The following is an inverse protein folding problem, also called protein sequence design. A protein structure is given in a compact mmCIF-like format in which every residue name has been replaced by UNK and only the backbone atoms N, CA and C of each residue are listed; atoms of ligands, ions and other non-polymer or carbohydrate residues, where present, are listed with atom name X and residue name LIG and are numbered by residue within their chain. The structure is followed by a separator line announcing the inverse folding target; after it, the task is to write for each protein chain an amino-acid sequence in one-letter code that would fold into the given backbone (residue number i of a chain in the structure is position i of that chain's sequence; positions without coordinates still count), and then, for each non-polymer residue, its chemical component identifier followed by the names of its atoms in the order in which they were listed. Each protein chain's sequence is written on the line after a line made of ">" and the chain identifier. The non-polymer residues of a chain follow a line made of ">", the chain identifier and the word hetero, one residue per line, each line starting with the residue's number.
data_IF_442920562911
#
_entry.id   IF_442920562911
#
_cell.length_a   1.000
_cell.length_b   1.000
_cell.length_c   1.000
_cell.angle_alpha   90.00
_cell.angle_beta   90.00
_cell.angle_gamma   90.00
#
_symmetry.space_group_name_H-M   'P 1'
#
loop_
_entity.id
_entity.type
_entity.pdbx_description
1 polymer ?
#
# COMPACT_ATOMS: atom_id res chain seq x y z
N UNK A 1 26.87 -5.66 -3.28
CA UNK A 1 26.93 -5.41 -1.86
C UNK A 1 25.92 -6.17 -1.31
N UNK A 2 26.03 -6.43 0.24
CA UNK A 2 26.05 -7.61 0.79
C UNK A 2 25.49 -6.90 2.10
N UNK A 3 24.17 -7.57 2.34
CA UNK A 3 23.54 -6.99 3.22
C UNK A 3 23.29 -7.82 4.64
N UNK A 4 24.13 -6.92 6.07
CA UNK A 4 24.18 -8.08 7.15
C UNK A 4 23.18 -7.93 7.96
N UNK A 5 22.04 -8.57 8.05
CA UNK A 5 20.93 -9.18 8.76
C UNK A 5 21.83 -9.22 10.45
N UNK A 6 22.47 -9.44 11.01
CA UNK A 6 23.11 -8.80 12.02
C UNK A 6 23.30 -7.87 12.68
N UNK A 7 24.14 -6.69 11.99
CA UNK A 7 24.81 -5.39 12.02
C UNK A 7 23.15 -4.59 11.78
N UNK A 8 23.08 -5.03 10.67
CA UNK A 8 21.90 -3.92 10.21
C UNK A 8 22.68 -2.98 9.10
N UNK A 9 23.55 -3.28 8.41
CA UNK A 9 24.69 -2.28 7.83
C UNK A 9 24.93 -2.98 6.52
N UNK A 10 24.49 -2.02 5.49
CA UNK A 10 25.31 -2.62 3.89
C UNK A 10 26.98 -2.37 3.92
N UNK A 11 27.26 -3.69 3.80
CA UNK A 11 28.42 -4.10 3.61
C UNK A 11 28.64 -3.66 1.99
N UNK A 12 29.81 -3.04 1.71
CA UNK A 12 30.48 -2.93 0.14
C UNK A 12 31.33 -3.83 0.07
N UNK A 13 30.75 -4.81 -0.71
CA UNK A 13 31.54 -6.32 -1.47
C UNK A 13 32.46 -5.58 -2.30
N UNK A 14 33.42 -5.56 -2.31
CA UNK A 14 34.50 -4.65 -3.68
C UNK A 14 34.44 -6.28 -4.22
N UNK A 15 33.72 -6.30 -5.52
CA UNK A 15 33.97 -7.18 -6.84
C UNK A 15 34.81 -6.36 -7.90
N UNK A 16 36.16 -6.37 -8.16
CA UNK A 16 37.23 -5.83 -8.71
C UNK A 16 37.03 -4.29 -8.83
N UNK A 17 38.57 -4.72 -8.90
CA UNK A 17 39.06 -3.03 -8.80
C UNK A 17 39.56 -2.17 -10.11
N UNK A 18 38.77 -0.82 -10.48
CA UNK A 18 39.30 -0.50 -11.17
C UNK A 18 39.68 1.18 -10.38
N UNK A 19 41.07 1.99 -11.04
CA UNK A 19 40.94 3.22 -10.30
C UNK A 19 40.60 3.89 -10.75
N UNK A 20 40.05 4.82 -9.86
CA UNK A 20 39.39 5.89 -10.02
C UNK A 20 37.88 6.02 -9.60
N UNK A 21 36.91 4.94 -9.24
CA UNK A 21 35.88 5.03 -8.52
C UNK A 21 35.54 5.71 -7.31
N UNK A 22 34.76 7.17 -7.29
CA UNK A 22 34.26 7.37 -5.74
C UNK A 22 32.93 6.61 -5.67
N UNK A 23 32.91 6.01 -4.32
CA UNK A 23 32.16 4.99 -4.01
C UNK A 23 30.84 6.40 -2.75
N UNK A 24 29.89 5.99 -3.73
CA UNK A 24 29.14 7.01 -2.54
C UNK A 24 27.76 6.20 -1.84
N UNK A 25 27.93 6.45 -0.68
CA UNK A 25 27.43 5.28 0.49
C UNK A 25 26.74 6.04 1.23
N UNK A 26 24.78 5.71 0.15
CA UNK A 26 24.10 5.94 1.11
C UNK A 26 23.88 4.99 2.25
N UNK A 27 24.11 5.86 4.14
CA UNK A 27 24.23 5.47 4.90
C UNK A 27 22.44 5.75 5.41
N UNK A 28 21.29 5.68 5.32
CA UNK A 28 20.35 5.51 5.91
C UNK A 28 20.40 4.89 7.39
N UNK A 29 20.46 6.30 7.90
CA UNK A 29 20.00 5.06 9.45
C UNK A 29 18.79 4.12 9.78
N UNK A 30 18.99 3.17 10.16
CA UNK A 30 17.66 2.44 10.52
C UNK A 30 16.82 3.09 11.34
N UNK A 31 15.75 3.56 10.31
CA UNK A 31 14.79 3.95 11.18
C UNK A 31 14.36 3.10 12.38
N UNK A 32 14.29 3.15 13.78
CA UNK A 32 13.31 2.70 14.46
C UNK A 32 12.29 2.33 14.52
N UNK A 33 12.14 1.18 15.15
CA UNK A 33 10.79 0.37 14.77
C UNK A 33 9.48 1.16 15.50
N UNK A 34 8.81 1.21 14.27
CA UNK A 34 7.79 1.73 14.55
C UNK A 34 6.72 1.27 15.57
N UNK A 35 6.59 2.23 17.11
CA UNK A 35 6.13 1.29 18.24
C UNK A 35 4.36 0.82 18.08
N UNK A 36 4.67 -0.56 18.26
CA UNK A 36 3.07 -1.00 18.28
C UNK A 36 2.59 -0.30 19.19
N UNK A 37 1.56 0.37 19.43
CA UNK A 37 0.27 0.63 20.61
C UNK A 37 -0.58 -0.42 20.26
N UNK A 38 -1.20 -0.96 21.36
CA UNK A 38 -2.47 -1.68 22.14
C UNK A 38 -3.35 -1.22 22.73
N UNK A 39 -4.26 -1.29 22.09
CA UNK A 39 -5.55 -0.71 23.35
C UNK A 39 -6.48 -1.38 23.59
N UNK A 40 -6.75 -1.73 24.91
CA UNK A 40 -7.53 -2.52 25.84
C UNK A 40 -8.75 -1.89 26.15
N UNK A 41 -10.03 -2.59 25.54
CA UNK A 41 -10.90 -1.95 25.78
C UNK A 41 -11.87 -2.46 27.26
N UNK A 42 -13.25 -1.94 27.33
CA UNK A 42 -13.96 -2.09 28.82
C UNK A 42 -14.24 -3.92 28.87
N UNK A 43 -13.89 -4.61 27.61
CA UNK A 43 -14.36 -5.91 27.37
C UNK A 43 -13.43 -6.80 27.65
N UNK A 44 -11.90 -6.22 27.93
CA UNK A 44 -10.76 -6.60 27.94
C UNK A 44 -10.06 -7.42 26.56
N UNK A 45 -10.46 -7.13 25.96
CA UNK A 45 -10.19 -6.94 24.22
C UNK A 45 -8.79 -6.16 23.91
N UNK A 46 -8.32 -6.97 23.01
CA UNK A 46 -7.04 -6.47 22.98
C UNK A 46 -7.01 -5.85 21.38
N UNK A 47 -6.26 -4.41 20.54
CA UNK A 47 -6.35 -4.65 19.81
C UNK A 47 -5.06 -3.68 19.51
N UNK A 48 -4.37 -4.06 18.21
CA UNK A 48 -3.70 -3.21 17.76
C UNK A 48 -3.68 -1.84 16.84
N UNK A 49 -2.88 -0.96 17.17
CA UNK A 49 -3.21 0.22 16.68
C UNK A 49 -2.18 1.06 15.98
N UNK A 50 -2.49 1.42 15.13
CA UNK A 50 -1.19 2.44 14.43
C UNK A 50 -1.98 3.43 13.99
N UNK A 51 -1.20 4.52 14.09
CA UNK A 51 -1.20 6.05 13.22
C UNK A 51 -0.53 6.08 12.23
N UNK A 52 -0.56 6.80 11.06
CA UNK A 52 -0.22 7.44 10.06
C UNK A 52 -0.60 8.95 9.80
N UNK A 53 -0.15 9.68 8.49
CA UNK A 53 -0.64 10.62 8.02
C UNK A 53 -2.23 10.85 7.31
N UNK A 54 -2.43 8.88 7.07
CA UNK A 54 -3.50 8.74 6.50
C UNK A 54 -4.67 8.76 7.75
N UNK A 55 -4.89 8.12 8.85
CA UNK A 55 -5.59 7.68 9.70
C UNK A 55 -4.89 7.10 10.99
N UNK A 56 -5.43 6.52 11.42
CA UNK A 56 -5.59 5.27 12.40
C UNK A 56 -5.85 3.84 12.32
N UNK A 57 -5.14 3.10 12.24
CA UNK A 57 -5.57 1.50 11.75
C UNK A 57 -5.90 1.23 12.51
N UNK A 58 -6.67 0.05 13.12
CA UNK A 58 -6.95 -0.95 14.41
C UNK A 58 -6.76 -2.43 13.88
N UNK A 59 -6.41 -3.19 13.93
CA UNK A 59 -6.57 -4.85 14.29
C UNK A 59 -7.34 -5.38 15.37
N UNK A 60 -8.00 -6.56 15.52
CA UNK A 60 -7.87 -7.37 16.63
C UNK A 60 -7.03 -7.75 16.86
N UNK A 61 -6.33 -8.78 18.18
CA UNK A 61 -5.04 -8.93 18.70
C UNK A 61 -5.68 -10.27 18.89
N UNK A 62 -5.62 -11.79 17.97
CA UNK A 62 -5.94 -12.81 18.53
C UNK A 62 -5.58 -13.40 19.89
N UNK A 63 -6.40 -14.42 19.57
CA UNK A 63 -6.54 -14.65 21.65
C UNK A 63 -6.71 -13.87 22.52
N UNK A 64 -7.17 -12.98 22.41
CA UNK A 64 -7.63 -11.55 23.49
C UNK A 64 -9.16 -11.73 22.99
N UNK A 65 -10.08 -12.55 23.04
CA UNK A 65 -11.15 -11.73 21.97
C UNK A 65 -11.55 -11.23 20.91
N UNK A 66 -12.39 -10.32 20.25
CA UNK A 66 -12.37 -9.79 18.77
C UNK A 66 -13.33 -8.61 19.26
N UNK A 67 -12.74 -7.09 19.33
CA UNK A 67 -13.25 -6.02 18.53
C UNK A 67 -13.44 -5.99 17.40
N UNK A 68 -14.41 -5.35 16.06
CA UNK A 68 -14.29 -5.06 15.32
C UNK A 68 -12.74 -4.43 14.61
N UNK A 69 -12.31 -4.36 13.85
CA UNK A 69 -11.05 -4.06 12.95
C UNK A 69 -11.89 -2.68 12.42
N UNK A 70 -11.00 -1.35 12.41
CA UNK A 70 -11.50 -0.01 12.50
C UNK A 70 -10.37 0.93 11.57
N UNK A 71 -10.82 1.57 10.47
CA UNK A 71 -10.56 2.15 9.75
C UNK A 71 -11.03 3.89 10.62
N UNK A 72 -9.82 4.80 10.84
CA UNK A 72 -10.47 5.97 10.91
C UNK A 72 -9.55 7.41 10.34
N UNK A 73 -9.88 8.18 9.10
CA UNK A 73 -9.21 8.64 8.08
C UNK A 73 -8.94 10.11 8.40
N UNK A 74 -7.81 10.68 8.94
CA UNK A 74 -7.63 11.96 8.82
C UNK A 74 -8.05 13.11 7.70
N UNK A 75 -7.59 12.71 6.34
CA UNK A 75 -8.58 13.20 5.29
C UNK A 75 -9.61 12.61 5.07
N UNK A 76 -10.03 13.60 4.08
CA UNK A 76 -11.54 13.01 3.48
C UNK A 76 -11.52 11.89 1.96
N UNK A 77 -12.29 11.36 2.66
CA UNK A 77 -12.34 10.04 1.28
C UNK A 77 -12.14 10.08 -0.10
N UNK A 78 -11.81 9.44 -0.35
CA UNK A 78 -11.21 9.75 -1.80
C UNK A 78 -12.27 9.59 -3.02
N UNK A 79 -12.30 11.02 -3.52
CA UNK A 79 -13.63 11.06 -5.19
C UNK A 79 -13.33 9.43 -5.59
N UNK A 80 -14.70 9.25 -5.67
CA UNK A 80 -14.88 8.06 -6.37
C UNK A 80 -14.27 8.33 -8.02
N UNK A 81 -14.58 9.32 -8.32
CA UNK A 81 -13.81 9.86 -9.69
C UNK A 81 -12.31 9.68 -9.86
N UNK A 82 -11.43 9.41 -8.64
CA UNK A 82 -9.92 9.02 -8.80
C UNK A 82 -9.93 7.46 -9.28
N UNK A 83 -10.87 6.29 -8.52
CA UNK A 83 -10.87 5.38 -9.02
C UNK A 83 -11.14 4.87 -10.13
N UNK A 84 -12.55 5.75 -10.50
CA UNK A 84 -12.91 5.57 -12.24
C UNK A 84 -11.48 5.72 -13.13
N UNK A 85 -10.62 6.81 -13.01
CA UNK A 85 -9.54 7.08 -13.82
C UNK A 85 -8.66 5.87 -13.50
N UNK A 86 -8.19 5.54 -12.55
CA UNK A 86 -7.68 4.51 -12.21
C UNK A 86 -7.58 3.27 -13.20
N UNK A 87 -8.99 2.74 -13.01
CA UNK A 87 -9.47 1.58 -13.71
C UNK A 87 -9.65 1.97 -15.37
N UNK A 88 -9.80 3.79 -15.53
CA UNK A 88 -10.36 3.39 -16.61
C UNK A 88 -8.52 3.11 -17.15
N UNK A 89 -7.42 3.79 -16.50
CA UNK A 89 -6.40 3.64 -17.09
C UNK A 89 -5.35 1.94 -17.01
N UNK A 90 -6.08 0.87 -16.16
CA UNK A 90 -5.87 -0.51 -15.96
C UNK A 90 -7.17 -1.13 -17.23
N UNK A 91 -7.56 -0.81 -17.52
CA UNK A 91 -8.88 -1.15 -18.73
C UNK A 91 -8.17 -0.81 -20.26
N UNK A 92 -7.48 -0.08 -20.34
CA UNK A 92 -6.55 0.49 -21.85
C UNK A 92 -5.44 -0.64 -21.92
N UNK A 93 -4.65 -1.19 -20.76
CA UNK A 93 -3.80 -1.95 -21.15
C UNK A 93 -3.70 -3.01 -20.01
N UNK A 94 -5.23 -4.10 -20.26
CA UNK A 94 -5.59 -5.36 -19.39
C UNK A 94 -4.92 -6.33 -19.29
N UNK A 95 -3.54 -6.25 -20.32
CA UNK A 95 -2.47 -7.62 -20.81
C UNK A 95 -1.17 -7.49 -19.81
N UNK A 96 -1.01 -6.33 -18.85
CA UNK A 96 -0.31 -6.01 -18.46
C UNK A 96 -0.90 -5.65 -16.41
N UNK A 97 -0.23 -5.96 -15.37
CA UNK A 97 0.13 -5.22 -14.36
C UNK A 97 0.33 -3.91 -14.57
N UNK A 98 -0.39 -2.85 -13.79
CA UNK A 98 -0.01 -1.66 -13.36
C UNK A 98 -0.31 -1.27 -11.72
N UNK A 99 0.32 -0.13 -11.13
CA UNK A 99 0.53 0.10 -9.95
C UNK A 99 0.05 1.93 -10.03
N UNK A 100 -0.20 2.01 -9.06
CA UNK A 100 -1.09 3.64 -8.96
C UNK A 100 -0.90 3.81 -7.20
N UNK A 101 -0.47 4.91 -6.93
CA UNK A 101 -0.45 5.45 -5.49
C UNK A 101 -1.16 6.93 -5.97
N UNK A 102 -2.64 6.73 -5.28
CA UNK A 102 -3.43 8.04 -4.72
C UNK A 102 -2.79 8.87 -3.88
N UNK A 103 -2.55 10.05 -4.00
CA UNK A 103 -1.67 10.90 -2.81
C UNK A 103 -2.69 12.01 -2.65
N UNK A 104 -2.52 12.60 -1.49
CA UNK A 104 -3.40 12.99 -0.93
C UNK A 104 -1.93 14.89 -0.81
N UNK A 105 -2.39 15.62 -0.95
CA UNK A 105 -1.49 16.98 -0.70
C UNK A 105 -2.14 18.11 0.25
N UNK A 106 -1.43 19.15 0.74
CA UNK A 106 -2.04 20.32 1.80
C UNK A 106 -2.65 20.97 1.20
N UNK A 107 -3.19 21.17 0.05
CA UNK A 107 -4.22 22.33 -0.86
C UNK A 107 -5.41 21.30 -0.67
N UNK A 108 -5.66 20.13 0.11
CA UNK A 108 -7.09 18.90 0.18
C UNK A 108 -7.22 18.53 -1.55
N UNK A 109 -5.95 18.14 -2.37
CA UNK A 109 -6.28 17.65 -3.89
C UNK A 109 -6.11 16.34 -3.73
N UNK A 110 -6.79 15.31 -4.26
CA UNK A 110 -5.99 13.64 -4.50
C UNK A 110 -5.71 14.23 -5.78
N UNK A 111 -4.39 13.20 -5.90
CA UNK A 111 -4.01 12.97 -7.12
C UNK A 111 -3.55 11.72 -7.34
N UNK A 112 -3.55 10.75 -8.86
CA UNK A 112 -2.97 9.61 -9.32
C UNK A 112 -1.60 10.03 -9.31
N UNK A 113 -0.56 9.21 -8.74
CA UNK A 113 1.03 9.12 -8.90
C UNK A 113 1.40 8.05 -9.84
N UNK A 114 1.55 7.70 -10.77
CA UNK A 114 1.74 6.83 -11.47
C UNK A 114 3.52 6.29 -11.65
N UNK A 115 4.27 5.65 -11.33
CA UNK A 115 5.49 5.64 -10.72
C UNK A 115 6.24 5.21 -11.97
N UNK A 116 7.35 5.07 -12.20
CA UNK A 116 8.17 4.79 -13.38
C UNK A 116 8.24 3.06 -12.60
N UNK A 117 8.08 2.15 -13.21
CA UNK A 117 7.67 0.53 -13.20
C UNK A 117 8.02 0.21 -14.11
N UNK A 118 8.75 -1.53 -13.62
CA UNK A 118 8.35 -2.43 -14.40
C UNK A 118 7.33 -3.62 -14.13
N UNK A 119 6.59 -3.72 -15.50
CA UNK A 119 5.18 -4.60 -15.57
C UNK A 119 5.47 -5.36 -16.25
N UNK A 120 4.63 -7.04 -16.13
CA UNK A 120 4.68 -8.19 -16.94
C UNK A 120 2.89 -8.59 -16.68
N UNK A 121 2.59 -9.30 -17.24
CA UNK A 121 1.07 -9.77 -17.18
C UNK A 121 0.56 -10.50 -15.74
N UNK A 122 1.73 -10.47 -14.68
CA UNK A 122 1.45 -11.04 -13.26
C UNK A 122 2.23 -10.05 -12.36
N UNK A 123 2.54 -9.12 -12.34
CA UNK A 123 3.73 -8.49 -12.13
C UNK A 123 4.06 -7.39 -12.35
N UNK A 124 4.25 -6.26 -10.69
CA UNK A 124 4.15 -4.86 -11.45
C UNK A 124 4.99 -4.36 -10.17
N UNK A 125 6.68 -3.84 -10.37
CA UNK A 125 7.37 -3.04 -9.44
C UNK A 125 7.40 -1.82 -9.77
N UNK A 126 7.32 -1.06 -8.84
CA UNK A 126 8.08 0.14 -8.66
C UNK A 126 9.51 0.24 -8.85
N UNK A 127 9.95 1.06 -10.10
CA UNK A 127 11.42 1.29 -10.06
C UNK A 127 12.04 2.20 -8.91
N UNK A 128 11.47 3.13 -8.36
CA UNK A 128 11.57 4.22 -7.25
C UNK A 128 10.45 4.78 -6.80
N UNK A 129 11.17 4.73 -5.38
CA UNK A 129 9.73 4.72 -4.02
C UNK A 129 9.08 6.01 -5.01
N UNK A 130 8.04 6.56 -3.87
CA UNK A 130 7.29 8.08 -3.62
C UNK A 130 8.31 8.70 -2.56
N UNK A 131 8.59 9.78 -2.53
CA UNK A 131 9.23 10.21 -0.96
C UNK A 131 8.05 11.18 -0.26
N UNK A 132 7.49 10.18 0.78
CA UNK A 132 6.43 11.33 1.51
C UNK A 132 6.80 12.25 2.29
N UNK A 133 6.37 13.14 2.37
CA UNK A 133 6.86 14.49 3.02
C UNK A 133 5.53 14.74 4.36
N UNK A 134 5.50 15.24 4.98
CA UNK A 134 3.89 16.04 6.08
C UNK A 134 3.07 16.28 5.20
N UNK A 135 3.63 17.12 3.94
CA UNK A 135 2.37 18.07 3.22
C UNK A 135 2.09 17.03 2.53
N UNK A 136 2.63 15.85 1.65
CA UNK A 136 2.33 14.94 0.51
C UNK A 136 2.50 13.15 0.44
N UNK A 137 1.54 12.60 0.93
CA UNK A 137 2.03 11.22 1.28
C UNK A 137 0.74 10.36 0.57
N UNK A 138 1.03 9.15 0.19
CA UNK A 138 0.46 8.22 -0.20
C UNK A 138 -0.93 7.81 0.41
N UNK A 139 -2.30 7.53 0.48
CA UNK A 139 -3.02 7.57 1.34
C UNK A 139 -3.58 5.87 0.74
N UNK A 140 -3.64 5.72 -0.71
CA UNK A 140 -4.14 4.35 -1.25
C UNK A 140 -3.21 3.67 -1.98
N UNK A 141 -2.61 2.41 -2.20
CA UNK A 141 -2.13 1.64 -3.16
C UNK A 141 -2.96 0.93 -4.07
N UNK A 142 -2.60 1.29 -5.12
CA UNK A 142 -3.68 0.46 -6.15
C UNK A 142 -2.52 -0.42 -7.26
N UNK A 143 -2.83 -1.84 -6.97
CA UNK A 143 -2.32 -2.67 -8.54
C UNK A 143 -3.52 -3.43 -9.18
N UNK A 144 -3.17 -3.21 -10.57
CA UNK A 144 -4.53 -4.26 -11.56
C UNK A 144 -3.67 -5.29 -11.77
N UNK A 145 -4.51 -6.36 -11.59
CA UNK A 145 -4.26 -8.23 -11.91
C UNK A 145 -4.70 -8.53 -13.60
N UNK A 146 -4.66 -7.27 -14.38
CA UNK A 146 -5.00 -7.15 -15.62
C UNK A 146 -6.08 -8.41 -16.13
N UNK A 147 -6.10 -9.07 -16.96
CA UNK A 147 -7.04 -10.29 -16.89
C UNK A 147 -7.47 -11.64 -15.93
N UNK A 148 -6.58 -11.68 -15.02
CA UNK A 148 -6.66 -11.95 -13.66
C UNK A 148 -7.82 -11.46 -12.82
N UNK A 149 -8.62 -12.53 -11.92
CA UNK A 149 -9.92 -11.85 -10.66
C UNK A 149 -8.80 -11.12 -9.60
N UNK A 150 -9.60 -10.13 -9.03
CA UNK A 150 -8.99 -9.46 -7.86
C UNK A 150 -8.98 -10.35 -6.39
N UNK A 151 -7.61 -10.42 -6.24
CA UNK A 151 -7.37 -11.19 -4.83
C UNK A 151 -6.07 -10.56 -4.61
N UNK A 152 -5.37 -10.93 -2.73
CA UNK A 152 -4.51 -10.25 -2.60
C UNK A 152 -3.13 -11.50 -3.00
N UNK A 153 -2.72 -11.71 -3.39
CA UNK A 153 -1.65 -12.89 -3.27
C UNK A 153 -0.62 -13.35 -2.02
N UNK A 154 0.43 -14.01 -2.36
CA UNK A 154 1.52 -14.36 -1.04
C UNK A 154 2.53 -12.93 -1.61
N UNK A 155 3.11 -12.44 -3.08
CA UNK A 155 3.94 -11.79 -2.44
C UNK A 155 3.23 -10.30 -2.62
N UNK A 156 1.96 -9.95 -2.84
CA UNK A 156 0.95 -8.83 -2.17
C UNK A 156 1.50 -8.39 -0.48
N UNK A 157 1.31 -9.37 -0.17
CA UNK A 157 1.29 -10.01 1.72
C UNK A 157 2.39 -9.83 2.42
N UNK A 158 3.63 -10.01 1.21
CA UNK A 158 4.83 -9.43 1.45
C UNK A 158 5.72 -8.16 1.10
N UNK A 159 4.34 -7.43 0.28
CA UNK A 159 5.10 -6.16 -0.34
C UNK A 159 4.48 -5.09 1.23
N UNK A 160 3.01 -5.45 0.94
CA UNK A 160 1.93 -4.94 1.65
C UNK A 160 2.01 -4.54 2.99
N UNK A 161 3.18 -4.85 3.28
CA UNK A 161 3.86 -4.76 5.40
C UNK A 161 3.21 -3.61 5.78
N UNK A 162 3.40 -2.37 4.85
CA UNK A 162 3.11 -0.94 5.32
C UNK A 162 2.19 -0.85 5.80
N UNK A 163 1.83 0.58 7.09
CA UNK A 163 0.50 0.28 7.42
C UNK A 163 0.07 1.55 6.54
N UNK A 164 -1.34 0.60 5.97
CA UNK A 164 -2.00 1.86 5.25
C UNK A 164 -2.86 1.27 4.29
N UNK A 165 -3.86 1.64 3.63
CA UNK A 165 -4.33 1.17 2.42
C UNK A 165 -3.69 0.84 1.01
N UNK A 166 -4.83 -0.56 0.60
CA UNK A 166 -4.38 -1.32 -0.57
C UNK A 166 -5.38 -1.66 -1.40
N UNK A 167 -5.29 -1.92 -2.78
CA UNK A 167 -6.82 -2.12 -3.48
C UNK A 167 -5.62 -3.32 -4.67
N UNK A 168 -7.04 -3.63 -5.05
CA UNK A 168 -6.42 -4.75 -6.33
C UNK A 168 -7.59 -4.62 -6.98
N UNK A 169 -7.56 -4.74 -8.25
CA UNK A 169 -8.61 -4.34 -9.06
C UNK A 169 -8.09 -5.25 -10.87
N UNK A 170 -8.72 -6.50 -10.53
CA UNK A 170 -8.94 -7.16 -11.49
C UNK A 170 -9.68 -7.75 -12.45
N UNK A 171 -9.62 -8.46 -13.57
CA UNK A 171 -10.98 -8.66 -14.87
C UNK A 171 -10.77 -7.40 -15.58
N UNK A 172 -9.87 -6.66 -15.95
CA UNK A 172 -9.49 -5.41 -16.12
C UNK A 172 -10.29 -5.64 -17.69
N UNK A 173 -10.55 -6.72 -18.39
CA UNK A 173 -10.94 -7.13 -19.92
C UNK A 173 -12.53 -6.36 -20.24
N UNK A 174 -13.20 -6.38 -18.49
CA UNK A 174 -14.71 -6.60 -18.68
C UNK A 174 -15.25 -5.21 -18.88
N UNK A 175 -16.63 -5.12 -18.82
CA UNK A 175 -17.13 -4.09 -18.56
C UNK A 175 -17.08 -3.49 -16.92
N UNK A 176 -17.39 -4.16 -15.92
CA UNK A 176 -17.27 -3.58 -14.82
C UNK A 176 -15.87 -4.91 -14.05
N UNK A 177 -14.89 -4.41 -13.90
CA UNK A 177 -13.68 -4.96 -13.34
C UNK A 177 -14.15 -5.12 -11.82
N UNK A 178 -13.32 -6.50 -11.56
CA UNK A 178 -13.49 -6.55 -10.21
C UNK A 178 -12.32 -5.96 -9.11
N UNK A 179 -13.09 -5.42 -7.94
CA UNK A 179 -12.09 -4.72 -7.00
C UNK A 179 -12.21 -5.23 -5.58
N UNK A 180 -10.76 -5.50 -4.65
CA UNK A 180 -10.75 -5.83 -3.76
C UNK A 180 -10.14 -4.54 -2.49
N UNK A 181 -10.22 -4.18 -1.63
CA UNK A 181 -9.42 -2.84 -0.48
C UNK A 181 -9.51 -4.10 0.82
N UNK A 182 -8.00 -3.74 1.05
CA UNK A 182 -7.53 -3.99 2.51
C UNK A 182 -6.94 -2.97 3.03
N UNK A 183 -6.78 -2.79 4.25
CA UNK A 183 -5.61 -2.52 5.06
C UNK A 183 -4.66 -3.36 5.97
N UNK A 184 -3.69 -2.78 6.03
CA UNK A 184 -2.51 -3.02 6.34
C UNK A 184 -2.25 -2.43 7.83
N UNK A 185 -2.27 -3.49 9.11
CA UNK A 185 -1.74 -2.85 10.41
C UNK A 185 -0.34 -3.54 10.59
N UNK A 186 0.89 -3.32 9.87
CA UNK A 186 2.22 -3.01 10.36
C UNK A 186 1.85 -4.90 9.94
N UNK A 187 1.55 -4.89 8.77
CA UNK A 187 1.32 -6.59 8.03
C UNK A 187 0.25 -7.22 8.30
N UNK A 188 -0.65 -6.66 8.92
CA UNK A 188 -1.58 -7.85 9.71
C UNK A 188 -3.11 -6.70 8.79
N UNK A 189 -3.44 -7.68 7.73
CA UNK A 189 -4.40 -7.55 6.93
C UNK A 189 -5.79 -7.65 6.89
N UNK A 190 -6.50 -6.75 6.98
CA UNK A 190 -8.17 -6.68 6.70
C UNK A 190 -8.59 -6.12 5.78
N UNK A 191 -10.25 -6.69 5.30
CA UNK A 191 -10.67 -6.59 4.00
C UNK A 191 -11.73 -5.07 4.64
N UNK A 192 -11.66 -4.39 3.66
CA UNK A 192 -12.40 -2.95 4.02
C UNK A 192 -13.42 -2.35 2.92
N UNK A 193 -14.56 -2.15 3.35
CA UNK A 193 -15.55 -2.03 2.64
C UNK A 193 -15.01 -0.78 1.17
N UNK A 194 -14.92 -0.58 0.10
CA UNK A 194 -14.89 0.73 -0.40
C UNK A 194 -15.59 2.04 -0.34
N UNK A 195 -16.46 1.33 0.29
CA UNK A 195 -17.73 2.86 0.66
C UNK A 195 -16.53 3.60 2.21
N UNK A 196 -15.85 2.89 2.53
CA UNK A 196 -14.59 2.97 3.56
C UNK A 196 -13.70 3.96 3.21
N UNK A 197 -13.51 3.56 1.80
CA UNK A 197 -11.75 4.89 1.32
C UNK A 197 -12.50 5.17 0.55
N UNK A 198 -13.60 5.11 -0.24
CA UNK A 198 -13.90 6.43 -1.52
C UNK A 198 -15.50 7.22 -0.74
N UNK A 199 -15.42 8.28 -1.63
CA UNK A 199 -16.51 8.86 -1.43
C UNK A 199 -17.63 9.16 -2.77
N UNK A 200 -18.92 8.65 -3.02
CA UNK A 200 -18.99 8.50 -4.49
C UNK A 200 -20.20 6.82 -4.66
N UNK A 201 -21.08 6.80 -5.60
CA UNK A 201 -21.02 5.55 -5.92
C UNK A 201 -20.10 4.56 -6.89
N UNK A 202 -19.87 3.34 -6.43
CA UNK A 202 -18.96 2.27 -7.02
C UNK A 202 -19.64 1.58 -8.24
N UNK A 203 -18.92 1.76 -9.54
CA UNK A 203 -19.67 0.73 -10.61
C UNK A 203 -18.74 -0.55 -10.82
N UNK A 204 -18.06 -0.78 -9.91
CA UNK A 204 -17.11 -2.32 -10.08
C UNK A 204 -17.61 -3.36 -9.45
N UNK A 205 -17.42 -4.65 -9.52
CA UNK A 205 -17.94 -5.51 -9.05
C UNK A 205 -17.07 -5.46 -7.85
N UNK A 206 -17.39 -5.24 -6.51
CA UNK A 206 -16.74 -5.85 -5.21
C UNK A 206 -16.70 -6.82 -5.18
N UNK A 207 -15.56 -7.46 -4.61
CA UNK A 207 -15.28 -8.68 -3.93
C UNK A 207 -15.31 -8.35 -2.57
N UNK A 208 -15.36 -9.77 -1.73
CA UNK A 208 -14.45 -9.78 -0.16
C UNK A 208 -13.88 -10.84 -0.60
#
# INVERSE_FOLDING_TARGET
>A
MVYDKTTGHIVPVLKGHKKGAVMTVYTEHPADPIPNYYFLDEHGFVSQVRRTQTGIFSVPVQGTGSSEPSLTLFVARIPVSILEEIVSTFRAEPDIEQLAYVIWDMDQHYSVYWPDQTSSAVSVEAQEGFMETDERFIVLQIHSHGRLPAFFSKQDDADEIRTGLYGVVGLCHQAYPEIRFRMSCGGKFQSVAPGEIFSGAIRCGVVR
#
